data_IF_977696499086
#
_entry.id   IF_977696499086
#
_cell.length_a   1.000
_cell.length_b   1.000
_cell.length_c   1.000
_cell.angle_alpha   90.00
_cell.angle_beta   90.00
_cell.angle_gamma   90.00
#
_symmetry.space_group_name_H-M   'P 1'
#
loop_
_entity.id
_entity.type
_entity.pdbx_description
1 polymer ?
#
# COMPACT_ATOMS: atom_id res chain seq x y z
N UNK A 1 1.25 -19.93 -5.97
CA UNK A 1 0.17 -19.48 -5.09
C UNK A 1 0.17 -18.26 -4.26
N UNK A 2 -0.80 -16.99 -4.30
CA UNK A 2 0.06 -15.72 -3.92
C UNK A 2 -1.58 -15.50 -3.06
N UNK A 3 -1.38 -15.62 -1.65
CA UNK A 3 -2.29 -15.18 -0.68
C UNK A 3 -2.73 -13.59 -0.73
N UNK A 4 -2.25 -12.89 -1.79
CA UNK A 4 -2.01 -11.43 -1.61
C UNK A 4 -1.68 -10.85 -2.53
N UNK A 5 -2.13 -10.24 -3.66
CA UNK A 5 -1.22 -9.42 -4.98
C UNK A 5 -2.04 -8.20 -4.62
N UNK A 6 -0.79 -7.25 -4.76
CA UNK A 6 -1.05 -5.56 -4.26
C UNK A 6 -0.47 -4.86 -6.17
N UNK A 7 -1.05 -3.92 -5.85
CA UNK A 7 -0.77 -2.69 -6.99
C UNK A 7 -0.66 -1.38 -6.21
N UNK A 8 0.56 -0.67 -6.68
CA UNK A 8 1.19 0.13 -6.52
C UNK A 8 0.24 1.65 -7.13
N UNK A 9 -0.54 2.42 -6.62
CA UNK A 9 -0.99 3.71 -7.40
C UNK A 9 -0.95 4.84 -6.76
N UNK A 10 -0.87 5.77 -7.67
CA UNK A 10 -0.78 7.24 -6.61
C UNK A 10 -2.25 7.80 -5.99
N UNK A 11 -2.03 8.25 -4.90
CA UNK A 11 -2.97 8.57 -4.10
C UNK A 11 -3.26 10.18 -4.53
N UNK A 12 -4.49 10.44 -4.83
CA UNK A 12 -4.85 11.94 -5.94
C UNK A 12 -5.01 13.10 -4.93
N UNK A 13 -4.68 12.88 -4.00
CA UNK A 13 -4.28 14.07 -2.85
C UNK A 13 -2.75 14.30 -2.79
N UNK A 14 -1.85 13.58 -3.44
CA UNK A 14 -0.38 13.89 -3.72
C UNK A 14 -0.25 14.13 -4.85
N UNK A 15 -1.15 13.84 -6.06
CA UNK A 15 -0.46 13.68 -7.32
C UNK A 15 -1.89 14.36 -8.00
N UNK A 16 -1.84 15.40 -8.28
CA UNK A 16 -3.23 16.42 -8.48
C UNK A 16 -3.31 16.02 -10.12
N UNK A 17 -4.20 15.75 -10.76
CA UNK A 17 -4.17 15.84 -12.22
C UNK A 17 -3.87 17.10 -12.73
N UNK A 18 -3.75 16.62 -14.38
CA UNK A 18 -3.09 18.09 -15.05
C UNK A 18 -1.46 17.61 -15.46
N UNK A 19 -1.11 16.55 -14.82
CA UNK A 19 0.78 15.68 -15.22
C UNK A 19 -0.10 14.18 -16.28
N UNK A 20 1.11 13.58 -16.37
CA UNK A 20 0.42 12.39 -17.21
C UNK A 20 -0.50 11.33 -16.43
N UNK A 21 -0.40 11.85 -15.66
CA UNK A 21 -1.30 10.46 -14.45
C UNK A 21 -2.30 11.55 -14.68
N UNK A 22 -3.30 10.00 -14.63
CA UNK A 22 -5.12 10.18 -13.90
C UNK A 22 -5.60 9.66 -12.88
N UNK A 23 -4.72 9.85 -11.56
CA UNK A 23 -5.45 8.71 -10.58
C UNK A 23 -6.61 8.62 -10.07
N UNK A 24 -7.48 9.76 -9.87
CA UNK A 24 -9.02 9.30 -10.27
C UNK A 24 -9.12 8.29 -10.85
N UNK A 25 -8.99 8.67 -12.39
CA UNK A 25 -9.68 7.50 -13.40
C UNK A 25 -9.25 6.04 -13.23
N UNK A 26 -7.30 6.79 -12.75
CA UNK A 26 -7.13 4.85 -12.60
C UNK A 26 -8.21 4.17 -11.62
N UNK A 27 -8.27 4.80 -10.37
CA UNK A 27 -8.65 4.26 -9.28
C UNK A 27 -10.42 3.65 -9.19
N UNK A 28 -11.29 4.33 -10.21
CA UNK A 28 -12.19 3.83 -10.84
C UNK A 28 -12.13 2.85 -11.36
N UNK A 29 -11.28 2.87 -12.43
CA UNK A 29 -10.71 1.68 -12.94
C UNK A 29 -10.64 0.37 -11.98
N UNK A 30 -9.92 0.56 -11.44
CA UNK A 30 -9.41 -0.35 -10.27
C UNK A 30 -10.70 -0.76 -9.19
N UNK A 31 -11.82 -0.37 -9.21
CA UNK A 31 -12.94 -0.08 -8.23
C UNK A 31 -13.74 -0.94 -9.00
N UNK A 32 -13.64 -0.72 -10.83
CA UNK A 32 -15.00 -1.80 -11.53
C UNK A 32 -13.86 -3.08 -11.57
N UNK A 33 -12.92 -3.40 -11.85
CA UNK A 33 -12.28 -4.27 -11.19
C UNK A 33 -12.42 -5.19 -9.69
N UNK A 34 -12.97 -4.91 -9.18
CA UNK A 34 -13.37 -5.26 -7.81
C UNK A 34 -12.11 -5.04 -6.89
N UNK A 35 -11.17 -4.33 -6.91
CA UNK A 35 -10.13 -3.94 -6.09
C UNK A 35 -10.30 -3.29 -4.51
N UNK A 36 -9.47 -4.23 -3.73
CA UNK A 36 -9.79 -2.81 -2.51
C UNK A 36 -8.39 -2.00 -2.35
N UNK A 37 -8.60 -1.44 -1.08
CA UNK A 37 -6.81 -0.63 -0.32
C UNK A 37 -6.73 -1.57 0.92
N UNK A 38 -5.62 -1.10 0.89
CA UNK A 38 -4.81 -1.48 2.33
C UNK A 38 -5.33 0.09 3.14
N UNK A 39 -5.29 -0.17 4.41
CA UNK A 39 -5.31 1.02 5.39
C UNK A 39 -4.11 1.11 5.79
N UNK A 40 -3.25 1.11 5.48
CA UNK A 40 -1.34 2.23 5.06
C UNK A 40 -1.19 2.88 3.98
N UNK A 41 -0.44 3.28 4.36
CA UNK A 41 0.25 4.82 3.49
C UNK A 41 1.51 3.68 2.48
N UNK A 42 1.72 4.29 1.34
CA UNK A 42 3.14 4.01 0.76
C UNK A 42 3.81 4.56 0.00
N UNK A 43 5.44 4.45 -0.09
CA UNK A 43 6.22 5.10 -0.94
C UNK A 43 6.75 4.27 -1.85
N UNK A 44 6.77 4.47 -2.40
CA UNK A 44 7.34 3.18 -3.96
C UNK A 44 9.13 3.66 -3.44
N UNK A 45 9.73 2.92 -3.41
CA UNK A 45 10.83 2.32 -3.32
C UNK A 45 12.09 3.07 -4.63
N UNK A 46 13.10 4.13 -4.58
CA UNK A 46 13.53 4.50 -5.52
C UNK A 46 14.15 3.44 -6.64
N UNK A 47 14.31 3.82 -7.91
CA UNK A 47 14.42 2.63 -8.68
C UNK A 47 15.60 2.67 -9.94
N UNK A 48 16.58 2.47 -10.02
CA UNK A 48 17.72 3.03 -10.79
C UNK A 48 17.77 4.09 -10.75
N UNK A 49 18.50 4.65 -9.65
CA UNK A 49 18.76 5.94 -9.30
C UNK A 49 18.43 7.11 -9.08
N UNK A 50 16.79 6.50 -9.32
CA UNK A 50 15.50 7.65 -9.61
C UNK A 50 15.37 8.50 -7.93
N UNK A 51 14.35 8.43 -8.09
CA UNK A 51 13.77 9.52 -6.04
C UNK A 51 12.49 8.10 -6.14
N UNK A 52 12.53 8.56 -4.84
CA UNK A 52 11.16 7.97 -4.52
C UNK A 52 9.78 8.51 -4.88
N UNK A 53 8.81 7.85 -4.90
CA UNK A 53 7.43 8.29 -5.34
C UNK A 53 6.76 8.37 -4.09
N UNK A 54 6.39 9.03 -3.77
CA UNK A 54 6.00 9.20 -2.28
C UNK A 54 4.24 9.55 -2.57
N UNK A 55 3.30 9.32 -1.59
CA UNK A 55 1.56 9.84 -1.60
C UNK A 55 1.42 8.53 -2.51
N UNK A 56 1.72 7.30 -2.13
CA UNK A 56 0.95 6.14 -2.98
C UNK A 56 -0.04 5.34 -2.10
N UNK A 57 -1.18 4.44 -2.66
CA UNK A 57 -1.69 4.01 -1.87
C UNK A 57 -1.61 2.45 -2.20
N UNK A 58 -1.45 1.12 -1.74
CA UNK A 58 -1.32 -0.02 -2.26
C UNK A 58 -2.89 -0.63 -1.95
N UNK A 59 -3.24 -1.03 -3.59
CA UNK A 59 -4.51 -1.74 -3.72
C UNK A 59 -4.15 -3.23 -3.65
N UNK A 60 -5.60 -3.82 -3.20
CA UNK A 60 -5.71 -5.27 -3.31
C UNK A 60 -6.20 -5.98 -4.36
N UNK A 61 -5.83 -6.52 -5.55
CA UNK A 61 -5.98 -7.39 -6.35
C UNK A 61 -6.49 -8.50 -6.51
N UNK A 62 -6.31 -9.03 -5.35
CA UNK A 62 -6.69 -10.64 -4.44
C UNK A 62 -5.96 -10.86 -3.37
N UNK A 63 -6.80 -11.28 -2.48
CA UNK A 63 -6.35 -12.26 -1.35
C UNK A 63 -7.42 -13.51 -0.79
N UNK A 64 -6.92 -14.23 -0.04
CA UNK A 64 -7.03 -15.22 -0.03
C UNK A 64 -8.41 -14.92 1.37
N UNK A 65 -9.36 -15.37 0.80
CA UNK A 65 -10.37 -15.03 2.00
C UNK A 65 -11.17 -16.36 2.84
N UNK A 66 -10.52 -17.53 2.27
CA UNK A 66 -11.00 -18.91 2.69
C UNK A 66 -10.20 -19.11 4.14
N UNK A 67 -10.81 -19.58 5.04
CA UNK A 67 -9.76 -20.58 5.75
C UNK A 67 -8.84 -20.03 6.63
N UNK A 68 -8.53 -19.12 6.06
CA UNK A 68 -6.99 -18.42 6.21
C UNK A 68 -7.78 -17.43 6.49
N UNK A 69 -8.25 -17.04 6.66
CA UNK A 69 -8.79 -15.34 6.43
C UNK A 69 -8.94 -15.09 8.39
N UNK A 70 -7.97 -14.41 8.36
CA UNK A 70 -8.06 -13.44 9.54
C UNK A 70 -9.51 -12.98 10.65
N UNK A 71 -9.78 -13.07 11.89
CA UNK A 71 -11.02 -12.11 11.96
C UNK A 71 -11.11 -11.14 11.39
N UNK A 72 -12.13 -10.39 10.63
CA UNK A 72 -12.67 -9.01 11.14
C UNK A 72 -12.48 -8.57 12.21
N UNK A 73 -11.73 -6.86 11.89
CA UNK A 73 -12.14 -6.61 13.20
C UNK A 73 -13.39 -5.67 12.86
N UNK A 74 -14.39 -5.35 13.36
CA UNK A 74 -15.73 -4.60 13.63
C UNK A 74 -16.33 -5.07 11.94
N UNK A 75 -16.34 -6.05 11.63
CA UNK A 75 -16.75 -6.41 10.64
C UNK A 75 -15.30 -6.10 9.20
N UNK A 76 -14.76 -5.18 9.87
CA UNK A 76 -13.94 -4.98 8.22
C UNK A 76 -12.82 -6.35 8.12
N UNK A 77 -12.08 -6.87 6.78
CA UNK A 77 -11.29 -8.02 6.55
C UNK A 77 -10.00 -7.02 7.11
N UNK A 78 -9.24 -8.41 7.31
CA UNK A 78 -7.66 -7.52 7.62
C UNK A 78 -7.10 -8.40 6.97
N UNK A 79 -5.88 -8.48 6.82
CA UNK A 79 -4.86 -9.44 6.21
C UNK A 79 -3.23 -9.59 7.22
N UNK A 80 -2.65 -10.06 7.29
CA UNK A 80 -1.40 -10.06 8.19
C UNK A 80 -0.37 -9.23 7.85
N UNK A 81 0.22 -8.79 8.58
CA UNK A 81 0.92 -7.73 7.81
C UNK A 81 2.27 -7.80 8.43
N UNK A 82 2.94 -8.93 9.11
CA UNK A 82 4.14 -9.51 8.41
C UNK A 82 4.84 -10.19 7.01
N UNK A 83 3.86 -10.68 6.63
CA UNK A 83 3.83 -10.70 4.82
C UNK A 83 4.36 -9.55 4.19
N UNK A 84 3.72 -9.19 4.24
CA UNK A 84 3.55 -7.13 3.47
C UNK A 84 4.80 -6.58 4.08
N UNK A 85 4.83 -6.26 5.47
CA UNK A 85 6.63 -5.68 5.82
C UNK A 85 7.85 -6.67 5.06
N UNK A 86 7.64 -7.57 5.35
CA UNK A 86 9.05 -8.79 4.70
C UNK A 86 8.95 -7.87 3.58
N UNK A 87 7.88 -8.22 2.55
CA UNK A 87 7.72 -8.06 0.80
C UNK A 87 8.35 -6.38 1.15
N UNK A 88 7.96 -5.54 1.75
CA UNK A 88 8.35 -4.41 1.67
C UNK A 88 9.52 -3.73 2.21
N UNK A 89 10.37 -4.30 3.11
CA UNK A 89 11.87 -4.85 2.95
C UNK A 89 12.72 -4.96 2.15
N UNK A 90 12.02 -6.14 1.29
CA UNK A 90 12.80 -7.06 0.71
C UNK A 90 12.85 -5.69 -0.80
N UNK A 91 11.58 -5.44 -1.55
CA UNK A 91 11.09 -4.10 -2.35
C UNK A 91 12.47 -3.07 -2.05
N UNK A 92 12.94 -2.64 -0.88
CA UNK A 92 13.60 -1.26 -0.28
C UNK A 92 15.00 -1.91 -0.98
N UNK A 93 15.37 -3.11 -0.70
CA UNK A 93 16.73 -3.59 -0.55
C UNK A 93 16.87 -3.71 -2.03
N UNK A 94 15.65 -4.16 -2.02
CA UNK A 94 16.32 -5.23 -3.99
C UNK A 94 16.53 -3.42 -4.76
N UNK A 95 16.02 -2.75 -4.74
CA UNK A 95 15.59 -1.16 -5.12
C UNK A 95 16.68 -0.42 -5.53
N UNK A 96 16.63 -0.32 -3.68
CA UNK A 96 18.01 1.04 -3.41
C UNK A 96 19.04 0.59 -2.45
N UNK A 97 19.61 -0.97 -2.72
CA UNK A 97 20.70 -1.18 -2.55
C UNK A 97 21.08 -1.88 -0.68
N UNK A 98 20.17 -1.05 -0.35
CA UNK A 98 20.01 -1.66 1.74
C UNK A 98 18.50 -1.17 2.14
N UNK A 99 18.46 -1.78 3.19
CA UNK A 99 17.70 -1.31 4.01
C UNK A 99 17.44 0.37 4.38
N UNK A 100 15.72 0.70 4.32
CA UNK A 100 16.00 1.84 4.53
C UNK A 100 16.63 2.48 5.84
N UNK A 101 17.25 3.87 5.98
CA UNK A 101 17.78 4.51 7.51
C UNK A 101 17.01 5.80 7.75
N UNK A 102 16.94 5.80 7.03
CA UNK A 102 15.91 7.64 6.54
C UNK A 102 14.37 7.79 7.19
N UNK A 103 14.40 8.59 7.74
CA UNK A 103 13.03 9.11 8.14
C UNK A 103 11.88 8.27 7.95
N UNK A 104 11.84 8.60 6.09
CA UNK A 104 10.37 8.10 5.48
C UNK A 104 10.55 6.76 5.02
N UNK A 105 11.45 6.15 4.86
CA UNK A 105 11.30 4.71 4.88
C UNK A 105 11.50 4.09 6.39
N UNK A 106 11.80 4.15 7.60
CA UNK A 106 11.97 3.93 8.73
C UNK A 106 10.59 4.08 9.11
N UNK A 107 9.96 5.24 9.16
CA UNK A 107 8.41 5.72 9.37
C UNK A 107 7.31 5.00 8.60
N UNK A 108 7.96 4.50 7.07
CA UNK A 108 6.73 3.70 6.42
C UNK A 108 6.91 2.28 6.62
N UNK A 109 8.49 1.56 7.08
CA UNK A 109 8.30 0.38 7.15
C UNK A 109 8.18 -0.16 9.30
N UNK A 110 8.14 1.19 9.95
CA UNK A 110 6.76 1.17 11.26
C UNK A 110 5.52 1.42 10.83
N UNK A 111 4.98 1.45 10.84
CA UNK A 111 3.78 1.90 9.78
C UNK A 111 3.26 0.43 9.62
N UNK A 112 3.80 -0.08 8.54
CA UNK A 112 3.23 -1.90 8.28
C UNK A 112 3.40 -2.34 8.93
N UNK A 113 4.34 -2.56 10.22
CA UNK A 113 4.65 -3.51 11.54
C UNK A 113 3.97 -3.20 12.62
N UNK A 114 3.11 -1.79 12.76
CA UNK A 114 2.46 -1.39 14.16
C UNK A 114 1.75 -2.56 14.27
N UNK A 115 1.03 -3.44 13.56
CA UNK A 115 -0.32 -3.83 14.09
C UNK A 115 0.03 -5.32 13.30
N UNK A 116 -0.23 -6.43 13.97
CA UNK A 116 -0.63 -7.60 13.85
C UNK A 116 -1.30 -7.81 12.13
N UNK A 117 -2.21 -7.05 12.28
CA UNK A 117 -2.82 -6.73 11.02
C UNK A 117 -3.34 -5.70 10.40
N UNK A 118 -3.84 -5.84 8.75
CA UNK A 118 -3.93 -4.81 8.22
C UNK A 118 -5.16 -4.64 8.10
N UNK A 119 -5.73 -3.73 8.40
CA UNK A 119 -7.10 -3.55 7.49
C UNK A 119 -7.56 -3.38 6.12
N UNK A 120 -8.57 -4.34 5.19
CA UNK A 120 -8.73 -4.08 4.16
C UNK A 120 -10.08 -3.57 3.72
N UNK A 121 -9.96 -2.28 3.07
CA UNK A 121 -11.32 -1.82 2.93
C UNK A 121 -11.73 -1.30 1.23
N UNK A 122 -12.97 -0.90 1.47
CA UNK A 122 -13.64 -0.91 0.09
C UNK A 122 -12.76 0.07 -0.76
N UNK A 123 -12.39 0.15 -1.74
CA UNK A 123 -11.84 1.24 -2.71
C UNK A 123 -12.00 2.63 -2.26
N UNK A 124 -13.49 2.51 -2.79
CA UNK A 124 -14.39 3.65 -2.19
C UNK A 124 -13.78 4.53 -0.85
N UNK A 125 -13.23 3.67 -0.15
CA UNK A 125 -12.69 4.03 0.96
C UNK A 125 -11.28 4.57 1.44
N UNK A 126 -10.68 4.71 0.05
CA UNK A 126 -9.53 5.74 -0.17
C UNK A 126 -9.45 6.87 0.53
N UNK A 127 -10.14 7.45 0.99
CA UNK A 127 -9.57 8.65 1.72
C UNK A 127 -8.94 8.74 2.97
N UNK A 128 -9.96 7.22 3.64
CA UNK A 128 -9.84 7.26 5.40
C UNK A 128 -8.13 6.33 5.19
N UNK A 129 -7.45 6.41 4.23
CA UNK A 129 -6.22 6.01 4.29
C UNK A 129 -5.55 6.96 4.59
N UNK A 130 -4.84 7.13 6.04
CA UNK A 130 -3.97 8.11 6.45
C UNK A 130 -2.55 8.35 6.17
N UNK A 131 -2.00 9.69 5.34
CA UNK A 131 -0.84 9.65 4.38
C UNK A 131 0.45 9.38 5.69
N UNK A 132 1.64 8.73 4.99
CA UNK A 132 2.68 9.16 5.57
C UNK A 132 3.20 10.65 6.10
N UNK A 133 3.36 11.30 7.07
CA UNK A 133 3.53 12.58 7.20
C UNK A 133 4.96 12.58 7.24
N UNK A 134 5.77 12.08 7.80
CA UNK A 134 7.57 12.06 7.42
C UNK A 134 7.49 12.41 5.93
N UNK A 135 7.99 13.02 5.29
CA UNK A 135 8.89 13.67 3.59
C UNK A 135 10.26 13.42 3.55
#
# INVERSE_FOLDING_TARGET
RYPLVVAEVHDPRGHPEGDDEHPEARLRFYRRAGAEVLDVPWVQPALAGGARVPHMLLLVLHRESSGGGGPSVEGVATVPSAPLHAWALDYFVGSEGDEPRDPQGVALLTRLGASERIRVLPLDAWPQVVPLTVG
#
